data_IF_893710314374
#
_entry.id   IF_893710314374
#
_cell.length_a   1.000
_cell.length_b   1.000
_cell.length_c   1.000
_cell.angle_alpha   90.00
_cell.angle_beta   90.00
_cell.angle_gamma   90.00
#
_symmetry.space_group_name_H-M   'P 1'
#
loop_
_entity.id
_entity.type
_entity.pdbx_description
1 polymer ?
#
# COMPACT_ATOMS: atom_id res chain seq x y z
N UNK A 1 -29.34 6.45 -3.72
CA UNK A 1 -28.76 5.01 -2.96
C UNK A 1 -28.05 4.09 -3.81
N UNK A 2 -26.95 4.82 -4.15
CA UNK A 2 -25.78 3.85 -4.70
C UNK A 2 -25.60 2.39 -4.29
N UNK A 3 -25.61 1.28 -5.24
CA UNK A 3 -26.00 0.12 -5.06
C UNK A 3 -24.27 -0.43 -4.08
N UNK A 4 -24.50 -0.59 -3.19
CA UNK A 4 -23.01 -1.07 -2.55
C UNK A 4 -22.41 -2.57 -3.39
N UNK A 5 -22.06 -2.48 -4.72
CA UNK A 5 -21.11 -3.19 -5.51
C UNK A 5 -20.91 -4.25 -4.56
N UNK A 6 -20.88 -5.10 -4.92
CA UNK A 6 -19.89 -6.49 -4.22
C UNK A 6 -19.01 -6.86 -4.71
N UNK A 7 -18.01 -5.56 -4.57
CA UNK A 7 -16.35 -5.68 -4.69
C UNK A 7 -16.43 -7.45 -4.21
N UNK A 8 -15.43 -8.36 -5.36
CA UNK A 8 -14.94 -9.38 -4.72
C UNK A 8 -13.98 -9.20 -3.80
N UNK A 9 -14.49 -9.67 -2.64
CA UNK A 9 -12.96 -10.14 -1.88
C UNK A 9 -12.04 -10.76 -2.00
N UNK A 10 -11.02 -9.65 -2.88
CA UNK A 10 -9.76 -10.06 -3.84
C UNK A 10 -8.53 -10.46 -2.09
N UNK A 11 -9.06 -11.64 -2.29
CA UNK A 11 -8.27 -12.48 -1.50
C UNK A 11 -6.48 -12.07 -1.52
N UNK A 12 -5.88 -11.05 -0.95
CA UNK A 12 -3.88 -10.79 -1.51
C UNK A 12 -3.84 -9.21 -1.53
N UNK A 13 -2.43 -9.49 -1.12
CA UNK A 13 -2.12 -7.83 -0.78
C UNK A 13 -2.65 -6.77 -2.10
N UNK A 14 -3.04 -5.50 -1.36
CA UNK A 14 -3.22 -4.78 -2.41
C UNK A 14 -2.30 -3.48 -2.89
N UNK A 15 -2.30 -3.99 -4.19
CA UNK A 15 -1.79 -2.57 -4.74
C UNK A 15 -1.99 -1.60 -5.46
N UNK A 16 -1.76 -0.49 -5.45
CA UNK A 16 -1.78 1.03 -6.07
C UNK A 16 -2.88 0.62 -7.23
N UNK A 17 -2.10 0.30 -8.13
CA UNK A 17 -2.38 -0.35 -9.72
C UNK A 17 -3.76 -1.33 -9.89
N UNK A 18 -4.36 -1.79 -8.53
CA UNK A 18 -4.98 -2.66 -8.63
C UNK A 18 -6.18 -2.57 -8.19
N UNK A 19 -6.45 -1.58 -6.75
CA UNK A 19 -7.26 -0.38 -6.16
C UNK A 19 -7.04 0.74 -5.85
N UNK A 20 -6.62 1.70 -6.82
CA UNK A 20 -6.58 3.17 -6.46
C UNK A 20 -7.35 3.92 -5.77
N UNK A 21 -8.99 3.41 -5.79
CA UNK A 21 -9.87 4.14 -5.20
C UNK A 21 -9.90 3.68 -3.39
N UNK A 22 -8.60 2.88 -2.89
CA UNK A 22 -8.76 2.85 -1.89
C UNK A 22 -7.25 3.13 -1.18
N UNK A 23 -6.48 3.92 -1.76
CA UNK A 23 -5.47 4.78 -1.44
C UNK A 23 -5.81 5.95 -1.13
N UNK A 24 -5.04 7.17 -0.12
CA UNK A 24 -4.59 8.06 -0.03
C UNK A 24 -3.27 8.52 -0.20
N UNK A 25 -3.16 9.80 -0.97
CA UNK A 25 -1.80 10.27 -1.06
C UNK A 25 -1.47 11.17 0.20
N UNK A 26 0.39 11.45 0.84
CA UNK A 26 0.60 12.12 1.52
C UNK A 26 1.60 13.13 0.81
N UNK A 27 1.77 14.22 0.45
CA UNK A 27 2.51 14.73 0.03
C UNK A 27 4.31 14.20 0.80
N UNK A 28 5.33 13.20 -0.29
CA UNK A 28 6.20 12.93 0.31
C UNK A 28 7.48 13.29 -0.43
N UNK A 29 8.45 13.87 -0.56
CA UNK A 29 9.45 13.78 -1.15
C UNK A 29 10.51 12.29 -0.85
N UNK A 30 11.21 11.76 -2.27
CA UNK A 30 12.18 10.64 -2.00
C UNK A 30 12.91 11.04 -1.38
N UNK A 31 13.29 12.07 -0.80
CA UNK A 31 14.74 12.85 -0.57
C UNK A 31 14.44 12.51 0.84
N UNK A 32 13.21 12.96 1.85
CA UNK A 32 12.69 12.96 3.12
C UNK A 32 12.40 11.61 3.37
N UNK A 33 11.67 10.60 2.32
CA UNK A 33 11.39 8.85 2.77
C UNK A 33 11.86 7.77 1.55
N UNK A 34 12.50 7.14 1.96
CA UNK A 34 12.72 5.70 1.23
C UNK A 34 12.26 4.95 2.01
N UNK A 35 11.62 4.04 1.95
CA UNK A 35 10.93 2.99 2.08
C UNK A 35 12.09 1.97 1.81
N UNK A 36 12.39 1.58 1.27
CA UNK A 36 13.16 0.71 0.42
C UNK A 36 14.28 0.42 1.48
N UNK A 37 14.77 1.16 2.21
CA UNK A 37 15.98 1.89 3.15
C UNK A 37 15.67 1.52 3.89
N UNK A 38 14.63 2.20 4.35
CA UNK A 38 14.24 2.33 5.89
C UNK A 38 13.13 1.34 6.50
N UNK A 39 12.57 0.41 5.64
CA UNK A 39 11.40 -0.93 6.05
C UNK A 39 12.62 -1.76 6.06
N UNK A 40 13.55 -2.30 5.46
CA UNK A 40 14.09 -3.67 6.02
C UNK A 40 15.61 -3.07 6.78
N UNK A 41 15.68 -2.12 7.13
CA UNK A 41 16.81 -1.27 7.83
C UNK A 41 17.13 -1.86 9.58
N UNK A 42 15.98 -2.96 9.77
CA UNK A 42 16.13 -3.13 11.73
C UNK A 42 15.36 -2.26 12.06
N UNK A 43 14.95 -1.16 12.06
CA UNK A 43 14.66 -0.56 12.44
C UNK A 43 12.83 -0.85 13.16
N UNK A 44 12.17 -1.58 12.04
CA UNK A 44 10.97 -1.93 12.62
C UNK A 44 11.26 -3.53 11.70
N UNK A 45 11.41 -4.12 12.23
CA UNK A 45 10.87 -5.95 11.56
C UNK A 45 9.06 -6.39 11.34
N UNK A 46 8.65 -5.44 11.38
CA UNK A 46 6.91 -6.14 11.10
C UNK A 46 6.55 -5.33 9.62
N UNK A 47 7.69 -4.92 8.34
CA UNK A 47 7.03 -4.81 7.52
C UNK A 47 7.48 -5.89 6.47
N UNK A 48 7.39 -6.22 5.88
CA UNK A 48 7.73 -7.13 4.41
C UNK A 48 6.94 -6.33 2.88
N UNK A 49 8.13 -6.29 2.16
CA UNK A 49 7.38 -6.72 0.44
C UNK A 49 6.65 -7.66 0.18
N UNK A 50 5.50 -7.27 -0.34
CA UNK A 50 4.76 -8.73 -0.59
C UNK A 50 4.84 -8.24 -2.09
N UNK A 51 4.53 -9.66 -2.53
CA UNK A 51 4.73 -9.79 -4.13
C UNK A 51 3.26 -9.46 -4.57
N UNK A 52 3.22 -8.66 -5.82
CA UNK A 52 1.64 -8.38 -6.31
C UNK A 52 0.71 -9.51 -7.00
#
# INVERSE_FOLDING_TARGET
MPARALLPRRMGHRTLASTPALWASIPCPRSELRLDLVLPSGQSFRWLTASA
#
